data_IF_946739206304
#
_entry.id   IF_946739206304
#
_cell.length_a   1.000
_cell.length_b   1.000
_cell.length_c   1.000
_cell.angle_alpha   90.00
_cell.angle_beta   90.00
_cell.angle_gamma   90.00
#
_symmetry.space_group_name_H-M   'P 1'
#
loop_
_entity.id
_entity.type
_entity.pdbx_description
1 polymer ?
#
# COMPACT_ATOMS: atom_id res chain seq x y z
N UNK A 1 -38.39 21.83 -36.09
CA UNK A 1 -38.71 23.00 -34.87
C UNK A 1 -38.22 22.60 -33.53
N UNK A 2 -37.80 23.72 -32.74
CA UNK A 2 -37.10 23.34 -31.85
C UNK A 2 -38.43 23.46 -30.40
N UNK A 3 -38.98 22.95 -29.16
CA UNK A 3 -39.61 23.12 -28.35
C UNK A 3 -40.26 24.99 -28.69
N UNK A 4 -39.18 25.60 -28.15
CA UNK A 4 -39.13 26.79 -27.89
C UNK A 4 -40.45 27.63 -29.44
N UNK A 5 -39.76 27.20 -30.84
CA UNK A 5 -40.16 27.35 -31.68
C UNK A 5 -41.52 26.59 -31.97
N UNK A 6 -41.74 25.57 -31.68
CA UNK A 6 -43.20 24.70 -31.57
C UNK A 6 -44.38 25.68 -30.56
N UNK A 7 -43.85 26.35 -29.62
CA UNK A 7 -44.53 26.78 -28.61
C UNK A 7 -44.90 28.44 -29.51
N UNK A 8 -43.93 29.19 -29.96
CA UNK A 8 -44.18 30.28 -30.83
C UNK A 8 -45.29 30.54 -32.16
N UNK A 9 -45.24 29.17 -32.64
CA UNK A 9 -46.12 28.52 -33.86
C UNK A 9 -47.10 29.02 -33.28
N UNK A 10 -48.08 28.01 -32.87
CA UNK A 10 -48.54 28.20 -32.07
C UNK A 10 -49.67 29.70 -31.27
N UNK A 11 -48.58 30.58 -30.53
CA UNK A 11 -48.72 31.80 -30.27
C UNK A 11 -49.13 32.44 -31.47
N UNK A 12 -48.04 32.19 -32.71
CA UNK A 12 -48.34 33.46 -33.57
C UNK A 12 -49.42 32.95 -34.78
N UNK A 13 -50.35 31.50 -34.21
CA UNK A 13 -51.45 31.00 -35.32
C UNK A 13 -52.64 31.53 -34.45
N UNK A 14 -52.59 32.03 -33.03
CA UNK A 14 -53.82 32.45 -32.31
C UNK A 14 -53.97 34.09 -32.74
N UNK A 15 -52.88 34.72 -32.84
CA UNK A 15 -52.84 36.01 -33.17
C UNK A 15 -53.02 36.34 -34.42
N UNK A 16 -52.82 34.92 -35.77
CA UNK A 16 -53.08 35.38 -36.64
C UNK A 16 -54.73 35.17 -37.41
N UNK A 17 -55.63 34.32 -36.21
CA UNK A 17 -57.24 34.27 -35.77
C UNK A 17 -57.28 35.13 -34.96
N UNK A 18 -57.27 36.48 -34.76
CA UNK A 18 -57.14 37.14 -34.15
C UNK A 18 -57.45 36.96 -32.70
N UNK A 19 -57.60 35.61 -32.37
CA UNK A 19 -57.79 35.07 -30.91
C UNK A 19 -57.00 35.54 -29.30
N UNK A 20 -55.60 36.46 -30.10
CA UNK A 20 -54.68 37.12 -28.99
C UNK A 20 -53.93 37.82 -29.45
N UNK A 21 -53.86 39.00 -28.45
CA UNK A 21 -53.48 40.32 -29.12
C UNK A 21 -51.48 39.76 -28.87
N UNK A 22 -50.85 40.57 -30.40
CA UNK A 22 -49.26 40.53 -29.73
C UNK A 22 -48.61 40.77 -28.77
N UNK A 23 -49.07 41.65 -27.70
CA UNK A 23 -48.58 41.99 -26.57
C UNK A 23 -49.14 40.88 -25.39
N UNK A 24 -50.36 39.93 -25.40
CA UNK A 24 -50.60 38.53 -24.69
C UNK A 24 -49.90 37.80 -25.17
N UNK A 25 -49.52 37.19 -26.39
CA UNK A 25 -48.43 36.48 -26.98
C UNK A 25 -47.22 36.33 -26.52
N UNK A 26 -46.90 37.75 -26.07
CA UNK A 26 -45.44 38.40 -25.67
C UNK A 26 -45.34 38.01 -24.34
N UNK A 27 -46.25 38.21 -23.48
CA UNK A 27 -46.46 37.54 -22.22
C UNK A 27 -46.06 36.19 -22.06
N UNK A 28 -47.23 35.62 -22.45
CA UNK A 28 -47.41 33.75 -22.75
C UNK A 28 -45.92 33.49 -23.10
N UNK A 29 -45.03 34.19 -24.11
CA UNK A 29 -43.45 33.39 -24.48
C UNK A 29 -42.94 34.05 -23.57
N UNK A 30 -42.93 34.82 -22.63
CA UNK A 30 -41.22 35.45 -21.98
C UNK A 30 -40.50 36.33 -22.80
N UNK A 31 -41.28 37.19 -23.28
CA UNK A 31 -40.63 38.30 -24.35
C UNK A 31 -41.24 39.53 -23.89
N UNK A 32 -40.20 40.73 -24.46
CA UNK A 32 -41.06 42.06 -24.41
C UNK A 32 -41.45 42.00 -25.16
N UNK A 33 -42.53 43.08 -25.26
CA UNK A 33 -43.58 43.31 -26.07
C UNK A 33 -42.97 43.74 -27.81
N UNK A 34 -41.85 44.43 -27.31
CA UNK A 34 -41.27 45.24 -29.12
C UNK A 34 -40.22 43.75 -29.69
N UNK A 35 -40.11 42.60 -28.87
CA UNK A 35 -39.84 41.18 -29.76
C UNK A 35 -40.88 40.06 -30.55
N UNK A 36 -41.89 40.61 -28.90
CA UNK A 36 -43.01 39.56 -29.83
C UNK A 36 -43.48 40.45 -31.27
N UNK A 37 -43.27 41.39 -30.85
CA UNK A 37 -43.91 42.25 -32.72
C UNK A 37 -43.01 41.80 -33.57
N UNK A 38 -41.05 42.14 -33.54
CA UNK A 38 -40.65 41.40 -34.24
C UNK A 38 -40.87 39.83 -35.05
N UNK A 39 -41.19 38.75 -33.39
CA UNK A 39 -41.41 37.72 -34.32
C UNK A 39 -42.85 37.65 -34.84
N UNK A 40 -43.84 38.36 -34.40
CA UNK A 40 -45.17 38.49 -35.06
C UNK A 40 -44.81 38.52 -37.02
N UNK A 41 -43.92 40.05 -37.02
CA UNK A 41 -43.54 40.34 -38.06
C UNK A 41 -42.79 38.96 -39.36
N UNK A 42 -42.25 38.72 -38.58
CA UNK A 42 -41.45 37.57 -38.99
C UNK A 42 -42.10 36.26 -39.64
N UNK A 43 -43.00 35.99 -38.79
CA UNK A 43 -44.21 34.69 -39.12
C UNK A 43 -45.13 35.49 -40.37
N UNK A 44 -45.61 36.99 -40.16
CA UNK A 44 -46.57 37.23 -41.24
C UNK A 44 -45.69 37.44 -42.49
N UNK A 45 -44.05 37.98 -42.51
CA UNK A 45 -43.31 37.65 -44.22
C UNK A 45 -43.34 35.69 -44.29
N UNK A 46 -43.04 35.57 -43.48
CA UNK A 46 -42.19 34.28 -43.82
C UNK A 46 -42.95 32.90 -43.53
N UNK A 47 -44.01 33.07 -43.06
CA UNK A 47 -44.90 31.54 -42.50
C UNK A 47 -43.91 31.05 -41.12
N UNK A 48 -44.14 29.95 -40.96
CA UNK A 48 -43.80 28.79 -40.39
C UNK A 48 -42.23 29.12 -40.53
N UNK A 49 -41.70 29.26 -41.75
CA UNK A 49 -39.85 29.50 -41.68
C UNK A 49 -39.34 30.82 -40.88
N UNK A 50 -39.99 32.07 -40.75
CA UNK A 50 -39.88 33.17 -40.05
C UNK A 50 -39.64 32.49 -38.66
N UNK A 51 -40.19 31.70 -37.82
CA UNK A 51 -40.28 31.49 -36.67
C UNK A 51 -39.07 30.65 -36.01
N UNK A 52 -38.39 30.19 -37.02
CA UNK A 52 -36.97 29.20 -37.09
C UNK A 52 -35.91 30.07 -36.60
N UNK A 53 -34.96 29.96 -36.05
CA UNK A 53 -33.65 30.31 -35.42
C UNK A 53 -33.27 31.34 -36.68
N UNK A 54 -32.42 31.55 -37.41
CA UNK A 54 -31.58 32.18 -38.82
C UNK A 54 -30.31 31.47 -38.31
N UNK A 55 -29.50 30.92 -37.25
CA UNK A 55 -28.59 30.08 -37.25
C UNK A 55 -28.52 28.81 -37.12
N UNK A 56 -29.38 28.82 -36.93
CA UNK A 56 -29.91 27.52 -37.40
C UNK A 56 -29.34 26.30 -38.39
N UNK A 57 -28.36 25.10 -38.45
CA UNK A 57 -27.53 24.89 -39.48
C UNK A 57 -26.36 25.70 -39.63
N UNK A 58 -26.18 26.67 -39.32
CA UNK A 58 -24.68 27.67 -39.85
C UNK A 58 -24.19 27.08 -38.42
N UNK A 59 -22.54 27.30 -38.70
CA UNK A 59 -21.50 26.58 -37.50
C UNK A 59 -21.61 28.05 -36.75
N UNK A 60 -21.77 27.84 -35.32
CA UNK A 60 -21.13 28.64 -34.24
C UNK A 60 -20.09 29.57 -34.71
N UNK A 61 -20.42 30.67 -34.11
CA UNK A 61 -19.50 31.65 -34.34
C UNK A 61 -17.87 31.36 -33.64
N UNK A 62 -17.61 30.51 -32.81
CA UNK A 62 -16.90 29.86 -32.42
C UNK A 62 -16.05 28.62 -32.88
N UNK A 63 -16.46 28.05 -34.02
CA UNK A 63 -15.84 26.68 -34.84
C UNK A 63 -14.98 27.22 -35.49
N UNK A 64 -14.01 26.71 -35.18
CA UNK A 64 -12.64 26.50 -35.61
C UNK A 64 -12.47 26.57 -36.95
N UNK A 65 -11.40 26.85 -37.17
CA UNK A 65 -10.85 26.68 -39.07
C UNK A 65 -10.62 25.09 -39.16
N UNK A 66 -11.00 24.76 -40.42
CA UNK A 66 -11.03 23.18 -40.71
C UNK A 66 -9.44 22.55 -41.05
N UNK A 67 -8.26 23.75 -41.96
CA UNK A 67 -7.08 23.80 -41.27
C UNK A 67 -6.30 23.32 -40.08
N UNK A 68 -7.08 24.21 -38.78
CA UNK A 68 -6.69 24.12 -37.52
C UNK A 68 -7.02 22.56 -37.01
N UNK A 69 -8.44 22.34 -37.00
CA UNK A 69 -8.74 20.84 -36.72
C UNK A 69 -7.84 19.74 -37.58
N UNK A 70 -7.46 19.48 -38.78
CA UNK A 70 -6.57 18.87 -39.15
C UNK A 70 -5.73 18.15 -38.85
N UNK A 71 -4.68 19.55 -38.54
CA UNK A 71 -3.68 20.05 -37.95
C UNK A 71 -3.41 19.02 -36.74
N UNK A 72 -4.38 19.41 -35.64
CA UNK A 72 -4.81 18.71 -34.42
C UNK A 72 -4.57 17.32 -34.42
N UNK A 73 -5.94 16.78 -35.37
CA UNK A 73 -5.90 15.43 -35.79
C UNK A 73 -4.89 14.87 -36.44
N UNK A 74 -3.77 15.11 -37.06
CA UNK A 74 -2.63 14.76 -37.74
C UNK A 74 -1.32 14.43 -36.62
N UNK A 75 -1.79 15.49 -35.83
CA UNK A 75 -0.28 15.58 -34.76
C UNK A 75 -1.01 14.64 -33.63
N UNK A 76 -2.38 14.40 -33.07
CA UNK A 76 -3.00 13.50 -32.39
C UNK A 76 -2.60 12.23 -33.14
N UNK A 77 -2.75 11.57 -34.47
CA UNK A 77 -3.06 10.57 -34.97
C UNK A 77 -1.08 10.26 -34.56
N UNK A 78 -0.09 10.86 -35.19
CA UNK A 78 1.08 10.88 -35.21
C UNK A 78 2.05 10.74 -33.60
N UNK A 79 0.98 11.31 -32.86
CA UNK A 79 2.35 11.44 -31.19
C UNK A 79 1.50 10.92 -30.34
N UNK A 80 -0.13 10.82 -30.34
CA UNK A 80 -1.01 10.83 -28.89
C UNK A 80 -2.40 10.10 -29.18
N UNK A 81 -2.08 9.13 -30.43
CA UNK A 81 -3.00 8.47 -30.99
C UNK A 81 -3.98 7.33 -29.66
N UNK A 82 -3.21 6.68 -28.63
CA UNK A 82 -3.56 6.42 -27.53
C UNK A 82 -3.77 6.93 -26.52
N UNK A 83 -3.55 7.99 -26.41
CA UNK A 83 -4.08 9.36 -25.08
C UNK A 83 -5.30 9.63 -25.26
N UNK A 84 -5.89 9.82 -23.81
CA UNK A 84 -7.54 10.17 -23.80
C UNK A 84 -7.20 11.44 -24.39
N UNK A 85 -8.74 12.19 -24.40
CA UNK A 85 -9.14 13.54 -25.36
C UNK A 85 -8.37 14.43 -24.05
N UNK A 86 -8.25 14.66 -22.77
CA UNK A 86 -8.25 14.97 -21.80
C UNK A 86 -6.48 15.56 -21.78
N UNK A 87 -5.98 14.31 -21.46
CA UNK A 87 -4.13 14.14 -21.70
C UNK A 87 -3.82 14.90 -22.95
N UNK A 88 -4.38 13.95 -24.17
CA UNK A 88 -3.84 14.54 -25.52
C UNK A 88 -4.13 15.95 -25.80
N UNK A 89 -5.27 16.67 -24.97
CA UNK A 89 -5.23 18.21 -25.63
C UNK A 89 -4.46 19.32 -24.71
N UNK A 90 -3.91 18.54 -23.39
CA UNK A 90 -3.30 19.13 -22.76
C UNK A 90 -1.33 19.05 -23.31
N UNK A 91 -1.05 17.94 -23.77
CA UNK A 91 0.49 18.13 -24.75
C UNK A 91 0.29 18.70 -26.38
N UNK A 92 -1.20 18.68 -26.74
CA UNK A 92 -1.20 19.51 -27.94
C UNK A 92 -1.50 21.19 -27.54
N UNK A 93 -1.99 21.30 -26.27
CA UNK A 93 -1.46 23.11 -25.98
C UNK A 93 0.02 23.02 -25.44
N UNK A 94 0.81 22.01 -25.19
CA UNK A 94 2.03 22.33 -24.79
C UNK A 94 2.83 22.50 -25.87
N UNK A 95 2.55 22.17 -27.30
CA UNK A 95 2.78 22.60 -28.82
C UNK A 95 2.64 23.23 -29.67
N UNK A 96 1.77 24.58 -28.86
CA UNK A 96 0.99 25.93 -29.11
C UNK A 96 -0.34 25.43 -30.13
N UNK A 97 -0.99 23.83 -29.90
CA UNK A 97 -2.50 24.19 -30.38
C UNK A 97 -3.68 23.85 -29.51
N UNK A 98 -3.15 24.82 -28.54
CA UNK A 98 -4.56 24.78 -27.91
C UNK A 98 -5.63 24.10 -28.16
N UNK A 99 -6.82 23.70 -27.94
CA UNK A 99 -7.95 23.03 -27.63
C UNK A 99 -8.59 22.51 -26.52
N UNK A 100 -9.86 22.66 -26.40
CA UNK A 100 -10.86 22.13 -25.30
C UNK A 100 -10.79 20.78 -25.60
N UNK A 101 -10.57 20.28 -24.29
CA UNK A 101 -10.90 18.40 -24.39
C UNK A 101 -11.95 17.88 -24.96
N UNK A 102 -12.74 18.74 -24.74
CA UNK A 102 -14.41 18.16 -25.00
C UNK A 102 -14.74 18.26 -26.33
N UNK A 103 -14.00 19.46 -27.36
CA UNK A 103 -13.80 20.02 -28.14
C UNK A 103 -13.08 18.46 -29.35
N UNK A 104 -11.80 18.42 -28.71
CA UNK A 104 -10.94 17.32 -29.26
C UNK A 104 -11.69 16.11 -29.18
N UNK A 105 -12.56 15.57 -28.30
CA UNK A 105 -13.24 14.62 -28.14
C UNK A 105 -14.19 14.13 -28.89
N UNK A 106 -15.33 15.64 -29.08
CA UNK A 106 -15.98 15.43 -30.36
C UNK A 106 -15.14 15.20 -31.78
N UNK A 107 -13.68 15.96 -32.16
CA UNK A 107 -13.72 15.67 -33.44
C UNK A 107 -12.96 14.03 -33.35
N UNK A 108 -12.27 13.92 -32.67
CA UNK A 108 -11.70 12.31 -32.51
C UNK A 108 -13.12 11.30 -32.77
N UNK A 109 -13.98 11.26 -32.11
CA UNK A 109 -15.19 10.43 -32.32
C UNK A 109 -16.22 10.78 -33.70
N UNK A 110 -16.02 11.96 -34.44
CA UNK A 110 -16.56 12.16 -35.77
C UNK A 110 -15.14 11.39 -36.52
N UNK A 111 -14.23 11.36 -36.53
CA UNK A 111 -13.07 10.85 -37.04
C UNK A 111 -12.80 9.45 -37.02
N UNK A 112 -13.79 8.73 -36.27
CA UNK A 112 -13.71 7.25 -35.70
C UNK A 112 -12.22 7.10 -34.91
N UNK A 113 -11.28 7.90 -34.35
CA UNK A 113 -10.73 7.85 -33.56
C UNK A 113 -10.74 7.43 -32.16
N UNK A 114 -12.21 7.90 -31.29
CA UNK A 114 -12.08 7.56 -30.60
C UNK A 114 -13.78 7.27 -29.99
N UNK A 115 -14.05 6.71 -28.88
CA UNK A 115 -14.98 5.79 -28.61
C UNK A 115 -15.57 6.08 -27.31
N UNK A 116 -16.48 6.12 -26.89
CA UNK A 116 -17.03 6.26 -25.62
C UNK A 116 -17.83 4.74 -24.77
N UNK A 117 -16.73 4.18 -24.64
CA UNK A 117 -16.98 2.43 -23.24
C UNK A 117 -17.74 3.18 -22.35
N UNK A 118 -19.14 2.59 -22.45
CA UNK A 118 -19.73 2.87 -20.93
C UNK A 118 -19.13 2.01 -19.62
N UNK A 119 -18.18 2.26 -19.18
CA UNK A 119 -17.90 1.45 -18.01
C UNK A 119 -19.02 1.40 -16.78
N UNK A 120 -19.81 0.21 -16.58
CA UNK A 120 -20.68 0.22 -14.97
C UNK A 120 -20.13 -0.17 -13.90
N UNK A 121 -20.18 1.39 -13.49
CA UNK A 121 -19.56 1.70 -12.08
C UNK A 121 -20.01 0.95 -10.90
N UNK A 122 -19.36 0.13 -10.37
CA UNK A 122 -19.66 -0.64 -8.86
C UNK A 122 -20.54 0.43 -8.34
N UNK A 123 -21.37 0.64 -7.15
CA UNK A 123 -22.05 1.48 -5.83
C UNK A 123 -20.99 1.87 -5.47
N UNK A 124 -20.49 3.02 -4.48
CA UNK A 124 -19.16 2.46 -3.84
C UNK A 124 -20.00 3.06 -2.65
N UNK A 125 -19.83 3.55 -1.30
CA UNK A 125 -20.07 4.38 -0.32
C UNK A 125 -19.03 5.59 -0.50
N UNK A 126 -19.54 6.48 -0.22
CA UNK A 126 -18.93 7.76 -0.36
C UNK A 126 -18.07 7.55 1.11
N UNK A 127 -17.06 7.79 1.15
CA UNK A 127 -16.16 8.35 2.16
C UNK A 127 -15.26 9.52 2.27
N UNK A 128 -15.62 10.50 3.90
CA UNK A 128 -14.99 11.93 3.49
C UNK A 128 -13.12 12.13 3.43
N UNK A 129 -12.98 13.07 3.32
CA UNK A 129 -11.30 12.92 3.39
C UNK A 129 -11.18 13.80 4.43
N UNK A 130 -9.97 13.48 5.33
CA UNK A 130 -9.51 13.82 6.33
C UNK A 130 -8.94 15.32 6.51
N UNK A 131 -9.31 15.95 7.65
CA UNK A 131 -9.17 17.23 7.39
C UNK A 131 -7.83 18.67 7.02
N UNK A 132 -7.35 17.80 7.86
CA UNK A 132 -5.56 18.39 7.49
C UNK A 132 -4.84 17.49 6.90
N UNK A 133 -3.73 17.96 6.33
CA UNK A 133 -2.85 17.91 5.44
C UNK A 133 -1.61 17.23 6.47
N UNK A 134 -1.35 16.23 5.84
CA UNK A 134 -1.08 14.92 6.54
C UNK A 134 -1.31 14.23 7.93
N UNK A 135 -2.43 14.43 8.30
CA UNK A 135 -3.28 13.46 9.10
C UNK A 135 -3.39 12.11 9.04
N UNK A 136 -3.39 11.79 7.34
CA UNK A 136 -3.67 10.19 7.21
C UNK A 136 -2.76 10.40 5.79
N UNK A 137 -1.80 9.46 5.71
CA UNK A 137 -1.36 9.73 3.94
C UNK A 137 -1.43 7.87 3.89
N UNK A 138 -2.29 7.86 2.25
CA UNK A 138 -2.42 6.37 1.82
C UNK A 138 -0.94 5.93 1.46
N UNK A 139 -0.52 4.64 1.55
CA UNK A 139 1.04 4.11 0.86
C UNK A 139 0.26 2.43 0.31
N UNK A 140 0.96 2.67 -1.22
CA UNK A 140 0.21 1.05 -1.88
C UNK A 140 1.29 0.74 -3.10
N UNK A 141 1.95 -0.25 -3.54
CA UNK A 141 2.40 -0.53 -4.29
C UNK A 141 1.51 -0.68 -5.83
N UNK A 142 1.80 -0.30 -6.65
CA UNK A 142 1.31 -0.07 -8.02
C UNK A 142 2.38 -0.97 -9.25
N UNK A 143 1.67 -2.20 -9.19
CA UNK A 143 2.13 -2.80 -10.46
C UNK A 143 1.62 -2.69 -12.18
N UNK A 144 2.52 -2.21 -12.42
CA UNK A 144 2.16 -2.06 -14.37
C UNK A 144 3.51 -1.88 -15.24
N UNK A 145 3.12 -2.52 -16.32
CA UNK A 145 4.53 -2.21 -17.00
C UNK A 145 4.64 -0.42 -17.54
N UNK A 146 4.91 -0.14 -16.66
CA UNK A 146 5.62 1.60 -16.58
C UNK A 146 6.09 1.87 -17.85
N UNK A 147 7.40 0.73 -18.42
CA UNK A 147 8.22 0.73 -19.76
C UNK A 147 7.64 0.38 -21.00
N UNK A 148 6.61 0.15 -21.27
CA UNK A 148 6.07 -0.63 -22.10
C UNK A 148 6.84 -1.95 -22.71
N UNK A 149 7.78 -2.68 -22.04
CA UNK A 149 8.42 -3.63 -22.76
C UNK A 149 9.86 -2.68 -23.12
N UNK A 150 10.03 -1.32 -23.01
CA UNK A 150 11.32 -1.05 -23.38
C UNK A 150 12.08 -1.05 -21.56
N UNK A 151 11.86 -1.28 -21.23
CA UNK A 151 12.61 -1.37 -20.33
C UNK A 151 12.51 -2.27 -18.81
N UNK A 152 12.81 -2.07 -17.72
CA UNK A 152 12.91 -3.66 -16.30
C UNK A 152 11.65 -3.75 -16.23
N UNK A 153 11.20 -4.68 -15.53
CA UNK A 153 10.21 -4.51 -14.85
C UNK A 153 10.10 -3.42 -13.38
N UNK A 154 8.88 -2.98 -12.82
CA UNK A 154 9.36 -2.44 -12.09
C UNK A 154 7.75 -1.80 -10.94
N UNK A 155 7.82 -1.59 -9.93
CA UNK A 155 6.80 -1.00 -8.65
C UNK A 155 6.69 0.43 -8.44
N UNK A 156 5.91 0.93 -8.66
CA UNK A 156 5.82 2.42 -8.55
C UNK A 156 5.19 2.43 -6.97
N UNK A 157 5.97 2.51 -5.64
CA UNK A 157 5.76 3.18 -4.58
C UNK A 157 5.02 4.52 -4.66
N UNK A 158 3.30 4.55 -3.81
CA UNK A 158 2.71 5.50 -3.89
C UNK A 158 2.21 6.26 -2.52
N UNK A 159 2.25 6.95 -2.37
CA UNK A 159 2.14 7.63 -0.91
C UNK A 159 1.33 8.88 -1.54
N UNK A 160 -0.04 8.93 -1.39
CA UNK A 160 -1.23 10.25 -1.24
C UNK A 160 -1.38 10.75 0.12
N UNK A 161 -1.28 11.83 0.00
CA UNK A 161 -2.38 12.71 1.41
C UNK A 161 -3.64 12.45 0.51
N UNK A 162 -4.54 12.13 1.98
CA UNK A 162 -6.03 11.74 1.93
C UNK A 162 -6.87 13.13 1.81
N UNK A 163 -6.25 14.12 2.58
CA UNK A 163 -6.68 15.53 2.36
C UNK A 163 -6.55 16.21 1.07
N UNK A 164 -5.22 16.64 0.79
CA UNK A 164 -5.42 16.91 -0.20
C UNK A 164 -4.97 16.62 -1.67
N UNK A 165 -4.53 15.39 -1.81
CA UNK A 165 -4.45 14.72 -2.82
C UNK A 165 -2.95 14.86 -2.75
N UNK A 166 -1.74 15.60 -2.70
CA UNK A 166 -0.53 15.79 -2.74
C UNK A 166 0.34 14.44 -2.42
N UNK A 167 0.85 14.29 -3.74
CA UNK A 167 1.83 12.51 -3.96
C UNK A 167 3.16 12.46 -3.67
N UNK A 168 3.77 11.85 -3.42
CA UNK A 168 5.28 11.04 -3.75
C UNK A 168 5.13 9.93 -3.61
N UNK A 169 6.02 9.75 -5.25
CA UNK A 169 5.96 8.47 -6.12
C UNK A 169 7.21 7.96 -6.00
N UNK A 170 7.53 6.68 -5.66
CA UNK A 170 8.97 6.17 -6.22
C UNK A 170 8.88 4.91 -6.69
N UNK A 171 9.98 4.93 -8.21
CA UNK A 171 10.01 3.13 -8.37
C UNK A 171 11.27 2.84 -7.70
N UNK A 172 10.57 1.17 -7.71
CA UNK A 172 11.41 0.34 -7.13
C UNK A 172 11.48 -0.96 -7.87
N UNK A 173 12.70 -2.12 -8.03
CA UNK A 173 12.54 -3.34 -9.00
C UNK A 173 11.13 -3.90 -8.31
N UNK A 174 11.18 -4.03 -7.05
CA UNK A 174 10.10 -4.89 -6.34
C UNK A 174 9.23 -4.12 -5.29
N UNK A 175 8.38 -4.20 -4.49
CA UNK A 175 7.29 -4.34 -3.85
C UNK A 175 8.48 -4.87 -2.27
N UNK A 176 9.09 -4.20 -1.77
CA UNK A 176 9.93 -4.42 -0.53
C UNK A 176 9.73 -3.46 0.64
N UNK A 177 10.05 -3.79 1.32
CA UNK A 177 10.37 -3.05 3.22
C UNK A 177 11.27 -2.01 2.80
N UNK A 178 12.36 -2.30 2.31
CA UNK A 178 13.33 -0.92 1.70
C UNK A 178 12.36 -0.41 0.51
N UNK A 179 12.08 0.14 -0.27
CA UNK A 179 10.65 0.42 -1.43
C UNK A 179 9.99 1.51 -0.35
N UNK A 180 9.35 0.66 0.35
CA UNK A 180 8.14 1.07 1.44
C UNK A 180 9.21 2.19 1.94
N UNK A 181 10.75 2.11 2.90
CA UNK A 181 11.29 2.89 3.55
C UNK A 181 11.75 4.08 2.75
N UNK A 182 12.14 3.43 1.73
CA UNK A 182 12.62 4.68 0.26
C UNK A 182 11.64 5.72 0.15
N UNK A 183 9.94 5.34 -0.28
CA UNK A 183 9.27 6.49 -0.59
C UNK A 183 8.93 7.20 0.18
N UNK A 184 8.87 6.48 1.77
CA UNK A 184 8.35 6.84 3.26
C UNK A 184 9.36 7.80 3.56
N UNK A 185 10.61 7.44 3.34
CA UNK A 185 11.47 8.88 3.72
C UNK A 185 11.79 10.08 3.01
N UNK A 186 11.02 9.97 1.39
CA UNK A 186 11.03 10.58 0.41
C UNK A 186 10.03 12.05 0.88
N UNK A 187 8.60 11.36 1.98
CA UNK A 187 7.86 11.88 2.27
C UNK A 187 8.28 12.75 3.52
N UNK A 188 9.08 12.36 4.25
CA UNK A 188 9.24 13.14 5.84
C UNK A 188 10.33 13.67 5.89
N UNK A 189 11.66 13.59 4.44
CA UNK A 189 12.15 14.57 4.58
C UNK A 189 11.60 16.04 3.49
N UNK A 190 10.35 16.08 2.79
CA UNK A 190 9.80 17.10 2.26
C UNK A 190 8.73 18.02 2.82
N UNK A 191 8.20 17.38 4.13
CA UNK A 191 6.97 17.34 4.43
C UNK A 191 6.86 17.17 6.52
N UNK A 192 7.50 16.10 6.50
CA UNK A 192 7.50 15.67 7.74
C UNK A 192 6.87 14.27 8.39
N UNK A 193 7.00 13.52 9.59
CA UNK A 193 6.21 12.60 10.22
C UNK A 193 4.83 12.93 9.67
N UNK A 194 3.88 12.00 8.72
CA UNK A 194 2.38 11.78 8.78
C UNK A 194 2.18 11.86 10.48
N UNK A 195 0.77 11.74 10.83
CA UNK A 195 0.50 11.38 12.25
C UNK A 195 -0.21 9.92 11.45
N UNK A 196 -0.41 9.52 10.86
CA UNK A 196 -1.08 8.19 10.31
C UNK A 196 -0.73 7.75 9.19
N UNK A 197 -0.24 6.45 9.00
CA UNK A 197 -0.12 5.38 7.52
C UNK A 197 -1.26 4.96 7.37
N UNK A 198 -1.78 4.54 5.89
CA UNK A 198 -2.95 3.84 5.59
C UNK A 198 -2.53 2.97 4.94
N UNK A 199 -2.19 1.60 4.88
CA UNK A 199 -1.50 0.53 4.26
C UNK A 199 -2.46 -0.56 3.92
N UNK A 200 -2.42 -1.67 3.15
CA UNK A 200 -3.15 -2.92 3.29
C UNK A 200 -2.35 -3.56 4.25
N UNK A 201 -2.56 -5.05 3.80
CA UNK A 201 -2.57 -5.98 4.61
C UNK A 201 -1.21 -6.76 3.98
N UNK A 202 -0.64 -6.80 3.47
CA UNK A 202 0.08 -6.91 2.93
C UNK A 202 1.79 -6.87 3.89
N UNK A 203 2.41 -8.47 3.82
CA UNK A 203 3.10 -9.05 4.61
C UNK A 203 4.23 -8.22 4.90
N UNK A 204 4.63 -7.03 4.22
CA UNK A 204 5.46 -5.73 4.46
C UNK A 204 4.85 -4.94 5.46
N UNK A 205 3.41 -5.22 6.08
CA UNK A 205 3.09 -4.16 6.66
C UNK A 205 2.28 -4.59 7.93
N UNK A 206 1.75 -6.22 7.48
CA UNK A 206 1.31 -6.86 8.99
C UNK A 206 1.83 -8.40 8.76
N UNK A 207 2.66 -8.47 10.63
CA UNK A 207 2.70 -9.68 10.90
C UNK A 207 1.88 -10.70 10.96
N UNK A 208 2.00 -11.81 10.39
CA UNK A 208 1.12 -13.02 10.70
C UNK A 208 1.06 -14.04 11.66
N UNK A 209 2.32 -14.29 12.18
CA UNK A 209 3.13 -14.45 13.56
C UNK A 209 2.59 -14.50 14.74
N UNK A 210 2.20 -15.76 15.18
CA UNK A 210 1.71 -15.69 16.70
C UNK A 210 2.93 -14.80 17.40
N UNK A 211 2.22 -13.89 18.62
CA UNK A 211 3.09 -13.54 19.58
C UNK A 211 3.63 -14.71 20.36
N UNK A 212 5.08 -14.41 20.57
CA UNK A 212 5.71 -15.65 21.42
C UNK A 212 5.45 -15.57 23.06
N UNK A 213 5.95 -16.37 23.96
CA UNK A 213 5.48 -16.21 25.12
C UNK A 213 5.75 -14.71 25.78
N UNK A 214 6.69 -13.61 25.63
CA UNK A 214 7.53 -12.81 25.94
C UNK A 214 6.83 -11.39 25.63
N UNK A 215 6.43 -11.62 24.02
CA UNK A 215 4.94 -10.47 23.58
C UNK A 215 4.01 -11.09 24.18
N UNK A 216 3.25 -11.65 24.67
CA UNK A 216 1.93 -12.23 25.15
C UNK A 216 2.36 -11.57 26.68
N UNK A 217 3.11 -11.88 27.43
CA UNK A 217 3.88 -11.46 28.61
C UNK A 217 3.47 -9.72 28.49
N UNK A 218 4.05 -8.76 27.46
CA UNK A 218 4.41 -7.72 27.18
C UNK A 218 3.04 -6.55 26.96
N UNK A 219 1.98 -7.67 26.50
CA UNK A 219 0.64 -7.11 26.32
C UNK A 219 1.28 -6.78 24.44
N UNK A 220 2.26 -7.11 23.65
CA UNK A 220 2.59 -6.49 22.56
C UNK A 220 2.62 -7.94 21.24
N UNK A 221 2.05 -6.92 20.58
CA UNK A 221 1.55 -8.31 18.94
C UNK A 221 3.09 -7.79 18.16
N UNK A 222 2.68 -8.88 17.21
CA UNK A 222 4.10 -9.54 16.74
C UNK A 222 4.52 -7.81 15.25
N UNK A 223 5.10 -7.03 15.10
CA UNK A 223 5.69 -6.58 14.18
C UNK A 223 6.47 -6.73 13.34
N UNK A 224 6.32 -6.29 12.09
CA UNK A 224 7.36 -6.52 11.00
C UNK A 224 8.07 -5.34 11.25
N UNK A 225 9.45 -5.08 10.41
CA UNK A 225 10.54 -3.98 10.69
C UNK A 225 9.91 -2.61 9.86
N UNK A 226 8.66 -2.61 8.95
CA UNK A 226 7.96 -1.46 8.44
C UNK A 226 7.50 -1.11 9.64
N UNK A 227 6.52 -2.07 10.56
CA UNK A 227 5.41 -1.46 11.98
C UNK A 227 6.53 -1.07 12.98
N UNK A 228 7.66 -1.88 13.42
CA UNK A 228 8.42 -1.32 13.77
C UNK A 228 9.01 0.14 14.38
N UNK A 229 9.08 0.59 13.26
CA UNK A 229 10.01 2.08 12.27
C UNK A 229 9.00 3.04 12.41
N UNK A 230 7.59 2.69 12.59
CA UNK A 230 6.71 3.32 12.54
C UNK A 230 6.47 3.74 13.89
N UNK A 231 6.02 2.17 14.35
CA UNK A 231 5.48 3.02 15.90
C UNK A 231 7.21 4.08 16.93
N UNK A 232 8.62 3.53 16.44
CA UNK A 232 9.37 4.33 16.47
C UNK A 232 9.54 5.57 16.31
N UNK A 233 9.11 6.08 15.04
CA UNK A 233 8.70 7.90 14.92
C UNK A 233 7.46 8.18 15.25
N UNK A 234 6.01 7.04 16.19
CA UNK A 234 5.31 8.37 16.26
C UNK A 234 4.46 8.27 15.28
N UNK A 235 4.23 7.34 14.50
CA UNK A 235 3.56 7.16 13.53
C UNK A 235 2.17 6.14 13.55
N UNK A 236 0.90 6.37 13.61
CA UNK A 236 0.13 5.28 13.16
C UNK A 236 0.20 4.66 12.50
N UNK A 237 0.16 3.40 11.68
CA UNK A 237 -0.02 2.04 10.83
C UNK A 237 -1.49 1.47 11.17
N UNK A 238 -2.52 1.93 10.05
CA UNK A 238 -3.61 1.82 9.77
C UNK A 238 -3.72 1.00 8.72
N UNK A 239 -3.94 -0.29 9.24
CA UNK A 239 -4.27 -1.31 8.44
C UNK A 239 -5.70 -1.61 7.49
N UNK A 240 -5.64 -1.39 6.11
CA UNK A 240 -7.27 -1.81 5.24
C UNK A 240 -7.81 -2.57 5.56
N UNK A 241 -9.11 -2.59 6.00
CA UNK A 241 -10.24 -3.76 6.60
C UNK A 241 -10.89 -4.10 5.12
N UNK A 242 -10.81 -3.54 4.47
CA UNK A 242 -11.35 -3.95 2.67
C UNK A 242 -10.06 -2.73 1.50
N UNK A 243 -10.56 -3.32 0.33
CA UNK A 243 -10.53 -2.47 -0.88
C UNK A 243 -10.75 -1.43 -1.02
N UNK A 244 -11.73 -1.12 -0.78
CA UNK A 244 -12.90 0.44 -0.77
C UNK A 244 -12.53 1.24 -0.14
N UNK A 245 -11.78 0.89 1.21
CA UNK A 245 -11.08 2.02 2.11
C UNK A 245 -10.01 3.00 1.44
N UNK A 246 -9.37 2.27 0.41
CA UNK A 246 -8.21 2.45 -0.15
C UNK A 246 -8.47 3.52 -1.60
N UNK A 247 -9.80 3.70 -1.83
CA UNK A 247 -10.21 4.30 -3.09
C UNK A 247 -9.56 5.63 -3.72
N UNK A 248 -8.77 6.25 -3.03
CA UNK A 248 -8.34 7.37 -3.45
C UNK A 248 -6.85 7.22 -3.89
N UNK A 249 -5.18 6.24 -2.97
CA UNK A 249 -4.82 5.75 -3.70
C UNK A 249 -4.91 5.13 -5.02
N UNK A 250 -6.12 4.25 -5.04
CA UNK A 250 -5.99 3.37 -6.47
C UNK A 250 -6.62 4.26 -7.25
N UNK A 251 -7.51 5.38 -7.66
CA UNK A 251 -7.79 6.16 -8.38
C UNK A 251 -6.33 7.44 -8.62
N UNK A 252 -5.81 7.72 -7.54
CA UNK A 252 -4.65 7.98 -8.26
C UNK A 252 -3.71 6.82 -9.23
N UNK A 253 -3.33 5.52 -8.48
CA UNK A 253 -2.49 4.55 -9.65
C UNK A 253 -3.07 4.41 -11.03
N UNK A 254 -4.52 4.88 -11.06
CA UNK A 254 -5.06 4.90 -12.26
C UNK A 254 -4.97 5.93 -12.90
N UNK A 255 -4.64 7.03 -12.68
CA UNK A 255 -4.02 8.11 -13.60
C UNK A 255 -2.44 8.30 -13.80
N UNK A 256 -1.88 7.89 -12.52
CA UNK A 256 -0.49 7.53 -13.24
C UNK A 256 -0.09 6.21 -14.40
N UNK A 257 -1.36 5.28 -14.14
CA UNK A 257 -0.73 4.04 -15.09
C UNK A 257 -1.39 4.77 -16.83
N UNK A 258 -2.19 5.84 -16.50
CA UNK A 258 -2.36 6.34 -18.10
C UNK A 258 -1.64 7.46 -18.27
N UNK A 259 -1.11 7.92 -17.46
CA UNK A 259 -0.42 9.20 -17.56
C UNK A 259 1.05 9.09 -17.56
N UNK A 260 1.74 8.81 -16.50
CA UNK A 260 3.12 8.68 -16.43
C UNK A 260 4.06 7.68 -17.23
N UNK A 261 3.01 6.70 -17.82
CA UNK A 261 3.67 5.67 -18.94
C UNK A 261 4.10 6.62 -20.03
N UNK A 262 2.99 7.13 -20.25
CA UNK A 262 3.15 7.88 -21.84
C UNK A 262 3.87 9.12 -21.52
N UNK A 263 4.30 9.85 -20.50
CA UNK A 263 5.07 10.91 -20.07
C UNK A 263 6.94 10.19 -20.05
N UNK A 264 7.07 9.29 -19.41
CA UNK A 264 7.96 8.30 -19.53
C UNK A 264 8.40 8.16 -21.02
N UNK A 265 7.61 7.51 -22.06
CA UNK A 265 7.51 7.00 -23.20
C UNK A 265 8.32 8.02 -24.29
N UNK A 266 7.33 9.54 -24.01
CA UNK A 266 7.73 10.67 -24.28
C UNK A 266 8.96 11.48 -23.80
N UNK A 267 9.41 11.39 -23.05
CA UNK A 267 10.73 11.42 -22.63
C UNK A 267 11.69 10.29 -22.87
N UNK A 268 11.71 9.04 -23.57
CA UNK A 268 12.30 8.17 -24.24
C UNK A 268 13.00 7.75 -22.70
N UNK A 269 12.32 7.33 -21.57
CA UNK A 269 12.94 7.15 -20.41
C UNK A 269 12.47 5.65 -20.29
N UNK A 270 13.34 4.88 -20.08
CA UNK A 270 12.97 3.36 -20.33
C UNK A 270 14.10 2.30 -18.48
N UNK A 271 14.21 3.17 -17.84
CA UNK A 271 15.42 2.86 -16.69
C UNK A 271 14.55 3.44 -15.53
N UNK A 272 15.22 2.72 -13.93
CA UNK A 272 14.52 3.19 -12.88
C UNK A 272 15.02 4.35 -12.55
N UNK A 273 16.09 4.56 -13.07
CA UNK A 273 17.01 5.74 -12.24
C UNK A 273 17.02 6.88 -12.80
N UNK A 274 16.39 6.82 -13.89
CA UNK A 274 16.43 8.15 -15.10
C UNK A 274 14.88 8.24 -14.34
N UNK A 275 14.00 7.31 -14.44
CA UNK A 275 12.24 7.45 -13.68
C UNK A 275 12.04 8.14 -12.40
N UNK A 276 13.16 7.78 -12.35
CA UNK A 276 12.70 8.14 -10.31
C UNK A 276 13.05 10.09 -10.83
N UNK A 277 14.21 10.43 -11.24
CA UNK A 277 15.00 11.85 -11.71
C UNK A 277 13.98 12.23 -11.94
N UNK A 278 13.09 11.93 -12.83
CA UNK A 278 11.87 12.40 -13.79
C UNK A 278 10.67 12.38 -13.13
N UNK A 279 10.46 11.45 -12.12
CA UNK A 279 9.37 11.52 -11.26
C UNK A 279 9.45 12.78 -10.46
N UNK A 280 10.94 13.22 -9.64
CA UNK A 280 10.67 13.99 -9.05
C UNK A 280 11.39 15.43 -9.11
N UNK A 281 11.82 15.73 -10.08
CA UNK A 281 12.07 17.05 -11.07
C UNK A 281 11.32 17.53 -11.62
N UNK A 282 10.01 16.50 -12.73
CA UNK A 282 9.15 16.81 -13.70
C UNK A 282 7.61 16.63 -13.76
N UNK A 283 7.45 15.90 -12.71
CA UNK A 283 6.47 14.83 -13.05
C UNK A 283 5.97 15.57 -11.95
N UNK A 284 6.36 14.60 -10.57
CA UNK A 284 5.55 15.37 -9.34
C UNK A 284 4.75 16.43 -9.10
N UNK A 285 6.02 17.56 -9.17
CA UNK A 285 5.08 18.78 -8.97
C UNK A 285 4.37 19.47 -10.24
N UNK A 286 4.55 18.88 -11.48
CA UNK A 286 3.29 19.54 -12.12
C UNK A 286 1.82 18.16 -11.78
N UNK A 287 2.07 16.92 -11.60
CA UNK A 287 0.81 16.19 -10.94
C UNK A 287 0.58 16.99 -9.46
N UNK A 288 0.87 17.27 -8.90
CA UNK A 288 0.72 17.96 -7.52
C UNK A 288 0.19 19.31 -7.67
N UNK A 289 0.83 19.96 -8.49
CA UNK A 289 0.57 21.70 -8.51
C UNK A 289 -1.45 21.35 -9.52
N UNK A 290 -1.39 20.31 -10.52
CA UNK A 290 -2.56 20.30 -11.13
C UNK A 290 -3.87 19.53 -10.28
N UNK A 291 -3.52 18.54 -9.44
CA UNK A 291 -4.74 17.78 -8.94
C UNK A 291 -4.76 17.86 -7.05
N UNK A 292 -3.92 18.80 -6.32
CA UNK A 292 -4.07 19.33 -4.78
C UNK A 292 -5.23 20.07 -5.26
N UNK A 293 -5.62 19.61 -3.87
CA UNK A 293 -6.86 19.95 -3.24
C UNK A 293 -6.99 20.96 -2.30
N UNK A 294 -7.16 22.17 -1.51
CA UNK A 294 -7.31 22.67 -0.64
C UNK A 294 -7.73 21.76 0.55
N UNK A 295 -7.12 21.63 1.86
CA UNK A 295 -7.65 20.93 2.76
C UNK A 295 -8.92 21.55 3.31
N UNK A 296 -9.55 21.01 4.28
CA UNK A 296 -10.18 21.59 5.00
C UNK A 296 -10.24 22.45 6.25
N UNK A 297 -8.85 22.16 6.96
CA UNK A 297 -8.43 22.46 7.68
C UNK A 297 -7.07 23.52 7.00
N UNK A 298 -6.54 24.61 7.29
CA UNK A 298 -5.63 25.16 7.16
C UNK A 298 -4.42 24.39 8.44
N UNK A 299 -4.51 23.60 9.18
CA UNK A 299 -3.74 23.17 10.14
C UNK A 299 -3.22 21.98 9.08
N UNK A 300 -1.41 22.17 9.43
CA UNK A 300 -0.82 21.01 9.28
C UNK A 300 -0.47 19.62 9.98
N UNK A 301 -0.46 18.80 10.13
CA UNK A 301 -0.47 18.08 10.87
C UNK A 301 0.43 16.83 11.13
N UNK A 302 1.69 17.31 10.18
CA UNK A 302 2.83 16.64 9.84
C UNK A 302 3.51 16.89 11.38
N UNK A 303 4.36 16.32 11.80
CA UNK A 303 5.33 16.39 12.80
C UNK A 303 6.46 16.60 12.19
N UNK A 304 7.24 17.34 13.03
CA UNK A 304 9.19 17.77 12.54
C UNK A 304 9.56 16.16 12.93
N UNK A 305 10.81 15.48 12.24
CA UNK A 305 11.23 14.27 12.44
C UNK A 305 12.47 14.90 13.06
N UNK A 306 12.70 14.67 14.30
CA UNK A 306 13.58 14.94 15.33
C UNK A 306 14.85 14.11 15.16
N UNK A 307 14.85 12.60 14.58
CA UNK A 307 15.41 11.49 14.81
C UNK A 307 16.20 10.91 13.94
N UNK A 308 16.98 10.08 13.65
CA UNK A 308 17.39 9.86 12.47
C UNK A 308 17.31 8.97 12.00
N UNK A 309 16.39 9.07 10.72
CA UNK A 309 15.85 8.22 9.81
C UNK A 309 16.59 6.95 9.78
N UNK A 310 18.00 7.01 9.44
CA UNK A 310 18.86 5.78 8.64
C UNK A 310 19.02 5.14 9.82
N UNK A 311 18.91 5.52 10.96
CA UNK A 311 18.94 4.58 12.34
C UNK A 311 17.41 3.98 12.83
N UNK A 312 16.41 4.17 12.20
CA UNK A 312 14.89 3.83 12.21
C UNK A 312 14.53 2.89 11.11
N UNK A 313 14.84 3.03 9.94
CA UNK A 313 14.19 2.71 8.40
C UNK A 313 15.31 1.84 8.23
N UNK A 314 15.43 0.66 9.01
CA UNK A 314 16.93 -0.16 8.77
C UNK A 314 16.42 -1.85 9.68
N UNK A 315 17.32 -2.81 9.23
CA UNK A 315 16.31 -4.00 10.11
C UNK A 315 16.81 -3.97 11.52
N UNK A 316 16.21 -4.73 12.45
CA UNK A 316 16.43 -5.14 13.73
C UNK A 316 16.15 -6.08 14.05
N UNK A 317 17.12 -7.08 14.79
CA UNK A 317 16.77 -8.35 15.05
C UNK A 317 17.43 -8.17 16.31
N UNK A 318 16.48 -9.29 17.49
CA UNK A 318 17.14 -9.60 19.11
C UNK A 318 18.05 -10.54 18.60
N UNK A 319 19.11 -10.70 19.13
CA UNK A 319 19.75 -11.69 19.56
C UNK A 319 20.41 -11.70 20.89
N UNK A 320 20.92 -13.15 21.53
CA UNK A 320 21.82 -12.93 22.56
C UNK A 320 23.04 -13.36 22.62
N UNK A 321 23.71 -12.78 23.66
CA UNK A 321 25.30 -12.76 23.45
C UNK A 321 25.61 -14.20 24.04
N UNK A 322 26.51 -14.62 23.91
CA UNK A 322 26.88 -16.25 24.08
C UNK A 322 28.26 -15.74 24.99
N UNK A 323 28.53 -17.08 25.62
CA UNK A 323 29.72 -17.07 26.99
C UNK A 323 30.41 -16.23 26.53
N UNK A 324 31.14 -16.19 25.44
CA UNK A 324 32.76 -15.89 24.65
C UNK A 324 32.29 -14.22 24.71
N UNK A 325 31.44 -13.85 24.88
CA UNK A 325 30.85 -12.35 24.34
C UNK A 325 30.70 -12.36 22.71
N UNK A 326 30.63 -13.19 22.11
CA UNK A 326 29.99 -12.98 20.63
C UNK A 326 28.85 -12.97 20.56
N UNK A 327 28.46 -12.50 19.26
CA UNK A 327 26.65 -11.80 19.13
C UNK A 327 27.06 -13.22 17.49
N UNK A 328 26.02 -13.89 16.94
CA UNK A 328 25.96 -14.27 16.00
C UNK A 328 24.65 -13.83 15.14
N UNK A 329 25.04 -13.54 13.97
CA UNK A 329 23.91 -12.65 12.97
C UNK A 329 24.09 -13.19 11.50
N UNK A 330 22.77 -13.57 10.77
CA UNK A 330 23.66 -13.74 8.98
C UNK A 330 24.67 -15.11 8.64
N UNK A 331 25.17 -15.49 9.34
CA UNK A 331 26.23 -16.48 9.24
C UNK A 331 27.63 -15.52 9.50
N UNK A 332 27.85 -14.49 10.03
CA UNK A 332 28.62 -13.40 10.66
C UNK A 332 28.77 -13.67 12.01
N UNK A 333 29.88 -13.27 12.70
CA UNK A 333 30.54 -13.45 14.09
C UNK A 333 30.61 -11.98 14.24
N UNK A 334 30.79 -11.41 15.65
CA UNK A 334 30.70 -10.35 16.02
C UNK A 334 31.21 -10.24 17.57
N UNK A 335 32.36 -10.31 17.85
CA UNK A 335 33.44 -10.23 19.39
C UNK A 335 33.26 -8.88 19.71
N UNK A 336 32.26 -8.39 21.01
CA UNK A 336 32.23 -7.37 21.35
C UNK A 336 33.37 -7.51 22.47
N UNK A 337 33.56 -5.66 22.53
CA UNK A 337 35.07 -5.35 23.19
C UNK A 337 34.88 -5.73 24.44
N UNK A 338 36.06 -5.79 25.13
CA UNK A 338 36.07 -5.66 26.96
C UNK A 338 35.64 -4.84 27.52
N UNK A 339 36.12 -3.45 26.81
CA UNK A 339 35.10 -2.05 27.51
C UNK A 339 33.70 -2.13 27.91
N UNK A 340 32.93 -3.15 27.61
CA UNK A 340 31.84 -3.17 27.75
C UNK A 340 31.71 -4.50 28.89
N UNK A 341 32.63 -4.72 29.74
CA UNK A 341 32.60 -6.08 30.90
C UNK A 341 31.77 -5.58 31.80
N UNK A 342 31.66 -4.29 32.52
CA UNK A 342 30.76 -3.91 33.10
C UNK A 342 28.78 -4.11 33.22
N UNK A 343 29.03 -3.89 31.85
CA UNK A 343 27.29 -4.31 31.38
C UNK A 343 27.02 -5.60 31.42
N UNK A 344 27.99 -6.72 31.95
CA UNK A 344 27.27 -8.13 32.15
C UNK A 344 26.43 -8.87 30.95
N UNK A 345 27.10 -8.74 29.90
CA UNK A 345 25.90 -8.61 28.69
C UNK A 345 25.99 -9.89 28.08
N UNK A 346 26.76 -11.13 28.89
CA UNK A 346 26.60 -12.32 28.40
C UNK A 346 25.26 -13.04 29.18
N UNK A 347 24.60 -13.91 28.19
CA UNK A 347 23.28 -14.44 28.24
C UNK A 347 21.82 -13.22 28.25
N UNK A 348 22.22 -12.45 27.85
CA UNK A 348 21.28 -11.13 27.79
C UNK A 348 21.30 -11.05 26.38
N UNK A 349 20.03 -10.48 26.04
CA UNK A 349 19.71 -9.88 24.79
C UNK A 349 19.88 -8.82 24.36
N UNK A 350 20.41 -8.41 23.36
CA UNK A 350 20.63 -6.93 22.62
C UNK A 350 20.01 -7.49 21.05
N UNK A 351 20.31 -5.83 20.77
CA UNK A 351 19.92 -5.91 19.58
C UNK A 351 20.54 -5.63 18.07
N UNK A 352 20.58 -6.15 17.21
CA UNK A 352 21.56 -6.02 15.82
C UNK A 352 20.65 -5.37 14.73
N UNK A 353 21.41 -4.04 14.65
CA UNK A 353 20.99 -3.17 13.28
C UNK A 353 21.33 -3.56 12.50
N UNK A 354 21.13 -3.54 11.32
CA UNK A 354 21.60 -3.41 9.96
C UNK A 354 20.75 -1.85 9.23
N UNK A 355 21.68 -0.89 8.95
CA UNK A 355 21.33 0.25 8.35
C UNK A 355 21.45 -0.13 6.87
N UNK A 356 20.85 0.76 5.95
CA UNK A 356 20.50 0.32 4.84
C UNK A 356 21.25 0.45 3.80
N UNK A 357 22.91 1.23 4.36
CA UNK A 357 23.95 1.07 3.79
C UNK A 357 25.09 -0.05 3.98
N UNK A 358 24.43 -1.00 4.37
CA UNK A 358 25.42 -2.72 5.24
C UNK A 358 26.14 -2.64 6.09
N UNK A 359 25.99 -0.93 6.99
CA UNK A 359 26.59 -0.74 8.08
C UNK A 359 26.31 -1.87 9.31
N UNK A 360 26.69 -2.16 10.70
CA UNK A 360 26.11 -3.11 11.78
C UNK A 360 26.20 -2.19 13.18
N UNK A 361 25.16 -1.98 13.92
CA UNK A 361 25.39 -1.51 14.77
C UNK A 361 24.53 -2.92 15.86
N UNK A 362 25.29 -2.57 17.14
CA UNK A 362 24.94 -3.47 18.38
C UNK A 362 24.74 -2.58 19.57
N UNK A 363 23.44 -2.89 19.89
CA UNK A 363 22.63 -1.67 20.83
C UNK A 363 22.59 -2.86 22.03
N UNK A 364 22.93 -2.26 23.01
CA UNK A 364 22.42 -2.94 24.53
C UNK A 364 22.08 -1.78 25.25
N UNK A 365 20.31 -1.90 25.56
CA UNK A 365 19.47 -0.57 26.03
C UNK A 365 19.68 0.64 25.30
N UNK A 366 19.49 0.55 23.89
CA UNK A 366 19.87 2.19 23.17
C UNK A 366 21.22 2.65 23.66
N UNK A 367 21.92 1.50 24.32
CA UNK A 367 23.43 2.41 23.97
C UNK A 367 24.54 1.28 22.70
N UNK A 368 25.27 2.34 21.62
CA UNK A 368 26.03 1.24 21.21
C UNK A 368 27.19 0.55 21.48
N UNK A 369 27.13 -0.60 21.17
CA UNK A 369 28.49 -1.16 21.98
C UNK A 369 29.49 -1.21 20.93
N UNK A 370 30.85 -1.33 21.03
CA UNK A 370 31.93 -1.74 19.99
C UNK A 370 32.04 -3.13 19.72
N UNK A 371 32.15 -3.05 18.59
CA UNK A 371 32.34 -4.88 18.47
C UNK A 371 33.66 -4.75 16.97
N UNK A 372 34.27 -5.85 16.91
CA UNK A 372 34.89 -6.61 16.11
C UNK A 372 34.62 -7.77 15.11
N UNK A 373 34.57 -7.57 13.96
CA UNK A 373 34.04 -8.98 13.34
C UNK A 373 34.74 -9.80 13.38
N UNK A 374 34.56 -11.59 13.41
CA UNK A 374 35.66 -12.28 13.44
C UNK A 374 35.25 -13.03 12.15
N UNK A 375 36.64 -13.42 11.30
CA UNK A 375 36.63 -14.11 10.15
C UNK A 375 36.09 -15.77 10.43
N UNK A 376 35.85 -16.43 11.70
CA UNK A 376 35.58 -17.32 11.15
C UNK A 376 34.61 -17.52 12.62
N UNK A 377 33.30 -18.72 12.93
CA UNK A 377 33.15 -18.94 14.09
C UNK A 377 33.84 -19.26 15.24
N UNK A 378 33.85 -18.77 16.43
CA UNK A 378 35.13 -19.60 17.44
C UNK A 378 34.73 -20.79 17.59
N UNK A 379 36.04 -21.35 17.45
CA UNK A 379 35.98 -22.63 17.73
C UNK A 379 36.14 -22.80 19.13
N UNK A 380 35.49 -23.60 20.01
CA UNK A 380 35.36 -24.30 21.36
C UNK A 380 37.17 -24.95 21.73
N UNK A 381 37.82 -24.70 22.49
CA UNK A 381 39.35 -25.01 22.39
C UNK A 381 38.89 -26.56 22.90
N UNK A 382 39.26 -27.69 22.09
CA UNK A 382 39.13 -28.95 22.30
C UNK A 382 39.64 -29.49 23.63
N UNK A 383 38.99 -29.09 24.74
CA UNK A 383 39.84 -29.82 25.84
C UNK A 383 39.63 -30.56 26.18
N UNK A 384 41.48 -30.77 26.30
CA UNK A 384 42.29 -31.89 26.26
C UNK A 384 40.92 -33.26 27.21
N UNK A 385 40.73 -34.00 26.53
CA UNK A 385 39.87 -35.12 27.54
C UNK A 385 40.47 -34.87 29.40
N UNK A 386 40.29 -34.45 30.00
CA UNK A 386 40.58 -34.29 31.24
C UNK A 386 40.44 -35.60 31.22
N UNK A 387 41.87 -36.43 31.78
CA UNK A 387 42.14 -37.87 32.32
C UNK A 387 41.56 -37.77 33.35
N UNK A 388 40.21 -38.44 33.31
CA UNK A 388 39.61 -38.69 34.93
C UNK A 388 40.08 -39.69 35.30
N UNK A 389 41.19 -39.56 36.08
CA UNK A 389 41.61 -41.10 37.09
C UNK A 389 40.63 -41.79 37.25
N UNK A 390 40.72 -42.90 36.41
CA UNK A 390 39.86 -43.94 36.81
C UNK A 390 39.85 -44.50 38.44
N UNK A 391 38.63 -43.38 38.95
CA UNK A 391 38.46 -43.66 40.23
C UNK A 391 38.31 -45.13 40.45
N UNK A 392 39.10 -45.73 40.76
CA UNK A 392 38.63 -46.90 41.09
C UNK A 392 37.82 -47.18 41.98
N UNK A 393 36.43 -47.77 41.27
CA UNK A 393 35.17 -48.17 42.27
C UNK A 393 35.88 -48.70 43.31
N UNK A 394 36.39 -48.58 44.60
CA UNK A 394 35.91 -49.35 45.63
C UNK A 394 34.92 -49.85 46.02
N UNK A 395 34.76 -50.98 45.86
CA UNK A 395 33.36 -51.85 45.87
C UNK A 395 33.30 -51.40 47.50
N UNK A 396 32.42 -51.67 48.03
CA UNK A 396 32.78 -50.89 49.43
C UNK A 396 32.29 -52.67 50.02
N UNK A 397 33.12 -53.28 51.23
CA UNK A 397 32.69 -54.59 51.71
C UNK A 397 31.43 -55.07 51.89
N UNK A 398 31.10 -55.90 51.79
CA UNK A 398 29.49 -56.70 51.97
C UNK A 398 28.76 -56.07 53.09
N UNK A 399 29.49 -56.07 54.73
CA UNK A 399 29.27 -55.48 55.89
C UNK A 399 29.06 -54.06 55.71
N UNK A 400 29.54 -53.14 54.30
CA UNK A 400 29.37 -51.53 54.55
C UNK A 400 27.76 -50.92 54.95
N UNK A 401 27.69 -50.22 55.59
CA UNK A 401 25.90 -49.56 55.86
C UNK A 401 25.60 -49.09 54.61
N UNK A 402 25.89 -48.92 53.54
CA UNK A 402 25.85 -48.71 52.32
C UNK A 402 24.75 -49.63 51.52
N UNK A 403 25.42 -50.92 51.25
CA UNK A 403 24.82 -51.89 51.06
C UNK A 403 23.90 -52.51 51.55
N UNK A 404 24.22 -52.67 53.01
CA UNK A 404 22.72 -53.60 53.94
C UNK A 404 21.52 -52.31 53.96
N UNK A 405 21.75 -51.21 53.64
CA UNK A 405 20.55 -50.10 53.60
C UNK A 405 19.99 -49.96 52.34
N UNK A 406 20.53 -50.31 51.23
CA UNK A 406 20.02 -50.78 49.74
C UNK A 406 19.11 -51.80 49.73
N UNK A 407 20.09 -53.08 50.27
CA UNK A 407 18.65 -54.58 50.38
C UNK A 407 17.66 -54.47 51.21
N UNK A 408 17.94 -53.50 52.64
CA UNK A 408 17.05 -53.70 53.70
C UNK A 408 15.68 -52.59 52.33
N UNK A 409 16.17 -51.86 52.20
CA UNK A 409 14.94 -51.04 51.81
C UNK A 409 14.33 -50.72 50.25
N UNK A 410 15.29 -51.80 49.28
CA UNK A 410 14.41 -52.75 48.38
C UNK A 410 13.61 -53.53 48.67
N UNK A 411 13.76 -54.57 49.64
CA UNK A 411 13.03 -55.71 50.17
C UNK A 411 12.17 -55.30 50.80
N UNK A 412 12.07 -54.38 51.76
CA UNK A 412 10.48 -53.54 51.83
C UNK A 412 10.19 -52.98 51.08
N UNK A 413 10.10 -52.17 50.10
CA UNK A 413 9.17 -51.89 48.95
C UNK A 413 8.75 -52.53 48.23
N UNK A 414 9.26 -54.06 47.83
CA UNK A 414 9.10 -54.40 46.97
C UNK A 414 7.77 -55.83 47.69
N UNK A 415 8.11 -55.70 49.16
CA UNK A 415 7.05 -56.73 49.99
C UNK A 415 6.08 -55.37 50.11
N UNK A 416 6.33 -54.44 50.11
CA UNK A 416 5.03 -53.06 50.23
C UNK A 416 4.16 -53.31 49.09
N UNK A 417 4.97 -53.46 47.69
CA UNK A 417 3.75 -53.24 46.33
C UNK A 417 3.48 -54.63 45.82
N UNK A 418 4.06 -55.89 46.52
CA UNK A 418 3.54 -56.92 46.63
C UNK A 418 2.39 -56.86 47.12
N UNK A 419 1.90 -56.61 48.84
CA UNK A 419 1.09 -56.56 49.47
C UNK A 419 -0.07 -55.67 48.68
N UNK A 420 0.24 -54.65 48.44
CA UNK A 420 -0.69 -53.74 47.57
C UNK A 420 -1.50 -54.27 46.29
N UNK A 421 -0.55 -55.16 45.84
CA UNK A 421 -1.20 -55.85 44.43
C UNK A 421 -2.12 -57.29 45.30
N UNK A 422 -1.79 -58.08 46.00
CA UNK A 422 -2.86 -58.54 46.62
C UNK A 422 -4.29 -58.04 47.04
N UNK A 423 -3.70 -57.23 48.32
CA UNK A 423 -5.03 -56.42 48.60
C UNK A 423 -5.90 -56.10 47.05
N UNK A 424 -5.58 -55.01 46.01
CA UNK A 424 -6.29 -54.92 44.89
C UNK A 424 -7.01 -56.51 44.15
N UNK A 425 -6.03 -57.46 44.23
CA UNK A 425 -7.01 -58.45 43.77
C UNK A 425 -8.39 -59.10 44.69
N UNK A 426 -7.61 -58.67 45.91
CA UNK A 426 -8.88 -59.16 46.68
C UNK A 426 -10.52 -58.49 46.74
N UNK A 427 -10.47 -56.88 46.35
CA UNK A 427 -11.27 -56.40 46.31
C UNK A 427 -11.75 -56.12 45.54
N UNK A 428 -11.78 -56.79 44.29
CA UNK A 428 -12.75 -56.90 43.35
C UNK A 428 -12.71 -58.12 42.45
N UNK A 429 -13.14 -59.25 43.13
CA UNK A 429 -13.36 -60.23 42.38
C UNK A 429 -14.54 -60.36 41.08
N UNK A 430 -14.52 -59.32 40.60
CA UNK A 430 -16.05 -59.48 39.60
C UNK A 430 -16.37 -58.86 38.10
N UNK A 431 -14.81 -58.15 37.79
CA UNK A 431 -14.65 -57.40 36.52
C UNK A 431 -13.72 -58.42 35.49
N UNK A 432 -13.79 -59.35 35.73
CA UNK A 432 -12.57 -60.44 34.42
C UNK A 432 -13.98 -60.80 33.64
N UNK A 433 -14.77 -60.90 32.94
CA UNK A 433 -16.02 -61.40 32.38
C UNK A 433 -16.60 -60.53 31.35
N UNK A 434 -16.16 -59.50 30.75
CA UNK A 434 -16.88 -59.23 29.43
C UNK A 434 -15.66 -57.90 29.00
N UNK A 435 -14.96 -58.54 27.96
CA UNK A 435 -14.66 -57.72 26.87
C UNK A 435 -13.53 -58.29 25.69
N UNK A 436 -14.10 -59.50 25.07
CA UNK A 436 -13.22 -59.98 24.11
C UNK A 436 -14.00 -59.01 22.39
N UNK A 437 -13.12 -58.27 22.55
CA UNK A 437 -12.64 -57.52 21.21
C UNK A 437 -11.62 -57.38 20.97
N UNK A 438 -10.64 -57.65 19.27
CA UNK A 438 -10.07 -57.42 19.34
C UNK A 438 -9.47 -55.51 19.06
N UNK A 439 -8.38 -55.36 18.75
CA UNK A 439 -8.10 -53.94 18.23
C UNK A 439 -8.18 -53.43 17.03
N UNK A 440 -8.78 -52.99 16.53
CA UNK A 440 -8.87 -52.10 14.79
C UNK A 440 -7.43 -51.37 14.67
N UNK A 441 -6.64 -52.20 13.80
CA UNK A 441 -5.70 -51.21 13.07
C UNK A 441 -6.10 -49.93 12.01
N UNK A 442 -5.45 -48.52 12.88
CA UNK A 442 -5.52 -47.26 12.03
C UNK A 442 -4.68 -47.47 10.78
N UNK A 443 -5.38 -47.50 9.68
CA UNK A 443 -4.46 -47.45 8.58
C UNK A 443 -4.36 -45.99 8.24
N UNK A 444 -2.94 -45.52 7.79
CA UNK A 444 -2.78 -43.60 7.32
C UNK A 444 -3.42 -43.84 5.60
N UNK A 445 -4.36 -42.89 5.82
CA UNK A 445 -4.35 -42.49 3.94
C UNK A 445 -3.21 -41.90 3.75
N UNK A 446 -2.52 -42.65 2.21
CA UNK A 446 -1.70 -42.10 1.40
C UNK A 446 -2.36 -41.19 0.34
N UNK A 447 -1.58 -39.95 0.30
CA UNK A 447 -2.47 -39.16 -0.59
C UNK A 447 -1.96 -39.95 -2.21
N UNK A 448 -3.04 -39.30 -2.92
CA UNK A 448 -2.58 -39.28 -4.77
C UNK A 448 -3.17 -38.47 -5.11
N UNK A 449 -1.98 -37.72 -6.49
CA UNK A 449 -2.25 -36.74 -7.18
C UNK A 449 -3.81 -36.44 -7.44
N UNK A 450 -4.26 -35.48 -8.28
CA UNK A 450 -4.36 -34.75 -9.06
C UNK A 450 -4.83 -33.54 -9.20
#
# INVERSE_FOLDING_TARGET
>A
MSGKERKRLVLMAEVKKGSMSVAEAGRVMGVSYRQAKRIWQRFRRNGDAGLVHRRRGQPGARRRKAAFRDRVLARFEERYADFGPTFAAEKLAEEGLSIDHETLRRWLMEAGRWTVGRKRHKHRAWRERKECFGQMVQLDGSHHDWFEGRGPKAVLMVMIDDATNVTVARFAEEETTEASYDVFEGWVRKYGLPASLYVDRDSIYRCERLANVEEQIAGKEPQTQFGRAMEQLGVELILANSPQAKGRVERRNGLLQDRLVKELRLAGISDIQAANAFLTKTFLPQLNTKFRVEPRSAVDAHHRCELNLKEILCWEETRVVARDWTVAWNARWFQIEAEHERLSLVGRKITVRELRDGSLQLLSEGRKLRWKELPARPQRPELEPRRVGRKTMVNPPKEHPWRQRGIAYSERFWRAERKRGADAKRAHPQAAAASGQPPLRSGFPTAAAA
#
